data_IF_583590283543
#
_entry.id   IF_583590283543
#
_cell.length_a   1.000
_cell.length_b   1.000
_cell.length_c   1.000
_cell.angle_alpha   90.00
_cell.angle_beta   90.00
_cell.angle_gamma   90.00
#
_symmetry.space_group_name_H-M   'P 1'
#
loop_
_entity.id
_entity.type
_entity.pdbx_description
1 polymer ?
#
# COMPACT_ATOMS: atom_id res chain seq x y z
N UNK A 1 -44.46 -28.12 -0.11
CA UNK A 1 -43.48 -28.20 1.24
C UNK A 1 -45.02 -27.29 1.79
N UNK A 2 -44.83 -27.54 3.51
CA UNK A 2 -46.14 -27.51 4.09
C UNK A 2 -45.66 -25.80 4.43
N UNK A 3 -46.94 -25.06 4.25
CA UNK A 3 -46.85 -23.53 4.83
C UNK A 3 -46.41 -23.26 6.20
N UNK A 4 -44.75 -22.76 6.18
CA UNK A 4 -44.42 -22.38 7.45
C UNK A 4 -45.13 -21.10 7.79
N UNK A 5 -46.00 -21.05 8.96
CA UNK A 5 -46.50 -19.67 9.25
C UNK A 5 -45.47 -18.93 9.92
N UNK A 6 -44.71 -17.79 9.75
CA UNK A 6 -43.59 -16.84 9.95
C UNK A 6 -43.99 -16.36 11.26
N UNK A 7 -44.86 -16.06 11.21
CA UNK A 7 -45.53 -15.03 12.81
C UNK A 7 -45.24 -16.32 13.86
N UNK A 8 -45.61 -17.35 13.85
CA UNK A 8 -45.30 -18.23 14.94
C UNK A 8 -43.67 -18.98 15.09
N UNK A 9 -42.70 -18.63 14.22
CA UNK A 9 -41.22 -18.93 14.46
C UNK A 9 -40.88 -18.74 15.40
N UNK A 10 -39.58 -19.45 16.09
CA UNK A 10 -39.10 -18.53 17.25
C UNK A 10 -37.99 -18.02 16.67
N UNK A 11 -38.14 -16.73 17.38
CA UNK A 11 -37.21 -15.56 17.49
C UNK A 11 -35.99 -16.38 18.09
N UNK A 12 -34.82 -15.51 16.80
CA UNK A 12 -33.17 -15.99 17.50
C UNK A 12 -33.35 -14.66 17.65
N UNK A 13 -31.56 -14.36 18.80
CA UNK A 13 -31.10 -13.48 18.96
C UNK A 13 -29.96 -13.08 18.01
N UNK A 14 -29.63 -13.97 17.44
CA UNK A 14 -28.18 -14.20 16.10
C UNK A 14 -28.38 -14.99 15.10
N UNK A 15 -27.92 -14.56 14.42
CA UNK A 15 -27.66 -15.37 13.02
C UNK A 15 -25.82 -15.66 12.70
N UNK A 16 -25.82 -16.63 11.64
CA UNK A 16 -24.35 -16.97 11.71
C UNK A 16 -24.42 -16.45 10.48
N UNK A 17 -23.24 -16.23 9.63
CA UNK A 17 -23.17 -15.34 8.02
C UNK A 17 -24.00 -15.90 7.00
N UNK A 18 -23.83 -17.98 7.00
CA UNK A 18 -24.46 -18.46 6.54
C UNK A 18 -25.98 -19.03 6.33
N UNK A 19 -26.36 -17.95 7.58
CA UNK A 19 -27.72 -18.69 7.82
C UNK A 19 -28.41 -17.62 6.93
N UNK A 20 -29.58 -18.46 6.52
CA UNK A 20 -30.66 -17.63 5.51
C UNK A 20 -31.14 -16.59 6.18
N UNK A 21 -31.69 -15.35 5.54
CA UNK A 21 -33.25 -14.40 5.70
C UNK A 21 -33.78 -14.27 4.32
N UNK A 22 -34.94 -14.58 4.50
CA UNK A 22 -36.27 -14.29 4.01
C UNK A 22 -36.54 -12.77 3.58
N UNK A 23 -36.42 -12.93 2.17
CA UNK A 23 -36.91 -11.33 1.67
C UNK A 23 -37.96 -11.90 0.71
N UNK A 24 -38.71 -10.51 -0.26
CA UNK A 24 -40.02 -10.64 -0.75
C UNK A 24 -39.10 -9.98 -1.85
N UNK A 25 -38.95 -10.52 -3.39
CA UNK A 25 -38.86 -10.15 -4.53
C UNK A 25 -39.33 -10.46 -5.81
N UNK A 26 -40.13 -9.45 -6.26
CA UNK A 26 -41.10 -9.47 -7.42
C UNK A 26 -42.58 -10.29 -7.11
N UNK A 27 -42.57 -10.00 -5.91
CA UNK A 27 -43.83 -10.78 -5.10
C UNK A 27 -43.97 -12.02 -4.72
N UNK A 28 -42.47 -12.47 -4.34
CA UNK A 28 -42.12 -13.97 -4.38
C UNK A 28 -41.24 -13.92 -2.85
N UNK A 29 -41.68 -14.96 -1.88
CA UNK A 29 -40.70 -15.15 -1.03
C UNK A 29 -39.39 -15.85 -1.59
N UNK A 30 -37.98 -15.18 -1.26
CA UNK A 30 -37.31 -15.56 -1.46
C UNK A 30 -36.15 -15.77 -0.19
N UNK A 31 -34.77 -16.40 -0.63
CA UNK A 31 -34.01 -17.07 0.95
C UNK A 31 -32.73 -16.49 0.46
N UNK A 32 -31.87 -15.55 0.95
CA UNK A 32 -30.82 -14.81 0.75
C UNK A 32 -29.98 -15.45 2.13
N UNK A 33 -28.48 -15.70 2.27
CA UNK A 33 -27.72 -15.48 3.47
C UNK A 33 -27.54 -14.14 3.64
N UNK A 34 -27.66 -14.41 5.20
CA UNK A 34 -26.96 -12.97 5.99
C UNK A 34 -25.97 -12.17 5.12
N UNK A 35 -25.04 -12.68 4.76
CA UNK A 35 -23.43 -12.65 4.21
C UNK A 35 -24.03 -11.75 2.80
N UNK A 36 -24.55 -12.42 2.16
CA UNK A 36 -25.03 -11.86 0.78
C UNK A 36 -26.12 -10.98 0.75
N UNK A 37 -27.12 -10.85 1.99
CA UNK A 37 -28.20 -9.87 2.30
C UNK A 37 -27.14 -8.42 3.01
N UNK A 38 -26.39 -8.79 3.48
CA UNK A 38 -25.64 -7.18 3.78
C UNK A 38 -24.55 -7.00 2.73
N UNK A 39 -24.29 -7.93 2.00
CA UNK A 39 -23.45 -7.18 0.59
C UNK A 39 -24.70 -6.60 -0.77
N UNK A 40 -25.86 -7.32 -0.57
CA UNK A 40 -27.35 -6.42 -1.33
C UNK A 40 -27.13 -4.94 -0.52
N UNK A 41 -27.38 -4.81 0.75
CA UNK A 41 -27.66 -3.62 1.21
C UNK A 41 -26.80 -2.26 1.09
N UNK A 42 -25.69 -3.21 1.05
CA UNK A 42 -24.02 -2.57 1.00
C UNK A 42 -23.81 -1.84 -0.67
N UNK A 43 -24.73 -2.38 -1.91
CA UNK A 43 -23.84 -2.16 -2.79
C UNK A 43 -24.67 -0.86 -3.41
N UNK A 44 -26.07 -0.63 -3.48
CA UNK A 44 -26.63 0.42 -3.97
C UNK A 44 -27.05 1.75 -3.10
N UNK A 45 -27.21 1.82 -1.43
CA UNK A 45 -27.44 2.85 -0.93
C UNK A 45 -26.42 3.80 -0.21
N UNK A 46 -25.79 4.47 -0.95
CA UNK A 46 -24.42 5.64 -0.47
C UNK A 46 -25.16 6.34 1.19
N UNK A 47 -26.30 6.21 1.30
CA UNK A 47 -26.63 6.55 2.95
C UNK A 47 -26.36 5.58 4.14
N UNK A 48 -26.32 4.45 3.51
CA UNK A 48 -25.83 2.81 4.42
C UNK A 48 -24.60 3.26 4.29
N UNK A 49 -23.84 2.79 3.02
CA UNK A 49 -22.02 3.34 2.91
C UNK A 49 -22.03 4.13 4.14
N UNK A 50 -22.27 5.30 4.15
CA UNK A 50 -22.01 6.77 5.07
C UNK A 50 -22.02 6.73 6.53
N UNK A 51 -22.89 5.40 6.96
CA UNK A 51 -22.68 4.96 8.35
C UNK A 51 -21.72 3.91 8.85
N UNK A 52 -21.53 2.79 7.58
CA UNK A 52 -20.28 2.18 7.50
C UNK A 52 -19.16 1.64 7.40
N UNK A 53 -18.84 3.09 6.51
CA UNK A 53 -17.69 3.23 5.66
C UNK A 53 -16.77 4.72 5.52
N UNK A 54 -15.86 5.05 5.94
CA UNK A 54 -15.69 6.26 5.16
C UNK A 54 -15.20 6.25 3.81
N UNK A 55 -15.14 7.38 3.33
CA UNK A 55 -14.85 7.97 1.82
C UNK A 55 -14.14 8.83 0.87
N UNK A 56 -13.51 8.60 -0.31
CA UNK A 56 -12.77 9.99 -0.40
C UNK A 56 -13.19 9.91 -2.07
N UNK A 57 -14.04 11.04 -2.33
CA UNK A 57 -14.79 11.57 -3.50
C UNK A 57 -13.29 12.47 -4.36
N UNK A 58 -13.04 11.03 -5.30
CA UNK A 58 -11.67 11.26 -6.19
C UNK A 58 -11.99 12.35 -7.50
N UNK A 59 -11.59 13.69 -6.73
CA UNK A 59 -12.17 14.48 -7.88
C UNK A 59 -11.06 14.88 -9.28
N UNK A 60 -10.28 14.20 -9.46
CA UNK A 60 -9.47 14.00 -11.09
C UNK A 60 -9.93 14.58 -11.51
N UNK A 61 -11.30 14.86 -12.12
CA UNK A 61 -11.57 16.04 -12.97
C UNK A 61 -11.45 17.36 -12.66
N UNK A 62 -10.79 17.49 -11.63
CA UNK A 62 -10.68 19.19 -11.03
C UNK A 62 -9.28 19.37 -10.61
N UNK A 63 -8.77 20.25 -10.67
CA UNK A 63 -7.19 20.65 -10.34
C UNK A 63 -6.64 20.63 -8.92
N UNK A 64 -7.66 20.90 -8.50
CA UNK A 64 -7.11 20.74 -6.85
C UNK A 64 -7.23 19.35 -6.31
N UNK A 65 -5.80 19.23 -5.11
CA UNK A 65 -5.87 17.97 -4.89
C UNK A 65 -6.37 18.48 -3.31
N UNK A 66 -7.27 19.39 -2.85
CA UNK A 66 -8.26 18.94 -1.82
C UNK A 66 -9.40 18.20 -2.55
N UNK A 67 -9.54 16.76 -1.86
CA UNK A 67 -10.68 16.22 -2.10
C UNK A 67 -11.46 16.26 -1.08
N UNK A 68 -11.00 15.88 0.10
CA UNK A 68 -11.88 15.93 1.61
C UNK A 68 -12.06 14.55 2.03
N UNK A 69 -12.88 14.03 2.68
CA UNK A 69 -13.06 12.94 3.36
C UNK A 69 -14.49 13.00 3.67
N UNK A 70 -15.06 11.95 3.55
CA UNK A 70 -16.86 11.72 3.50
C UNK A 70 -17.22 10.30 4.38
N UNK A 71 -18.58 10.34 4.91
CA UNK A 71 -19.07 8.82 5.52
C UNK A 71 -18.59 9.11 7.21
N UNK A 72 -18.40 7.75 7.65
CA UNK A 72 -17.99 7.61 9.08
C UNK A 72 -16.63 7.86 9.36
N UNK A 73 -15.95 8.83 9.83
CA UNK A 73 -14.84 9.31 9.83
C UNK A 73 -14.12 8.84 11.64
N UNK A 74 -15.51 8.51 12.15
CA UNK A 74 -15.30 7.79 13.27
C UNK A 74 -14.47 6.45 13.53
N UNK A 75 -15.63 5.61 11.98
CA UNK A 75 -14.43 4.30 11.81
C UNK A 75 -12.93 4.68 11.16
N UNK A 76 -12.67 5.69 10.25
CA UNK A 76 -11.65 5.77 10.19
C UNK A 76 -10.45 6.20 11.51
N UNK A 77 -10.97 6.58 12.22
CA UNK A 77 -10.43 7.17 13.69
C UNK A 77 -9.92 5.79 14.00
N UNK A 78 -11.00 4.74 14.22
CA UNK A 78 -10.78 3.41 14.68
C UNK A 78 -9.89 2.56 14.12
N UNK A 79 -10.09 2.72 12.72
CA UNK A 79 -9.14 1.72 11.45
C UNK A 79 -7.40 2.09 12.11
N UNK A 80 -7.72 3.14 11.86
CA UNK A 80 -6.12 4.09 12.27
C UNK A 80 -5.43 3.69 13.69
N UNK A 81 -6.60 3.51 14.73
CA UNK A 81 -6.08 3.15 15.78
C UNK A 81 -5.36 1.87 16.14
N UNK A 82 -5.50 0.84 15.07
CA UNK A 82 -5.24 -0.59 15.23
C UNK A 82 -4.05 -0.86 14.06
N UNK A 83 -3.66 0.01 13.38
CA UNK A 83 -2.63 0.50 12.22
C UNK A 83 -0.91 0.63 13.42
N UNK A 84 -0.14 0.07 12.73
CA UNK A 84 1.26 0.38 13.37
C UNK A 84 2.37 -0.23 13.55
N UNK A 85 3.11 0.01 13.96
CA UNK A 85 4.52 -0.97 14.04
C UNK A 85 4.45 -1.89 15.07
N UNK A 86 5.34 -2.83 15.14
CA UNK A 86 5.32 -4.56 15.91
C UNK A 86 6.77 -4.60 15.64
N UNK A 87 7.47 -5.93 16.30
CA UNK A 87 8.59 -6.64 16.44
C UNK A 87 7.93 -7.87 15.46
N UNK A 88 8.47 -8.26 15.02
CA UNK A 88 7.69 -9.93 14.14
C UNK A 88 8.52 -10.61 13.73
N UNK A 89 8.72 -11.83 14.53
CA UNK A 89 9.89 -12.92 14.06
C UNK A 89 9.45 -13.34 12.99
N UNK A 90 10.54 -14.76 12.45
CA UNK A 90 10.99 -15.28 11.21
C UNK A 90 9.52 -16.00 11.15
N UNK A 91 9.17 -16.49 12.97
CA UNK A 91 8.17 -17.82 12.79
C UNK A 91 6.63 -16.88 12.49
N UNK A 92 6.87 -15.71 12.37
CA UNK A 92 5.15 -14.96 12.65
C UNK A 92 4.81 -14.79 14.02
N UNK A 93 5.34 -14.99 15.09
CA UNK A 93 5.01 -14.38 16.37
C UNK A 93 5.26 -12.66 16.31
N UNK A 94 4.30 -11.87 16.77
CA UNK A 94 4.10 -9.99 16.19
C UNK A 94 4.27 -9.49 18.09
N UNK A 95 4.51 -8.61 18.18
CA UNK A 95 4.61 -7.69 19.55
C UNK A 95 4.35 -6.26 19.23
N UNK A 96 3.07 -5.41 19.56
CA UNK A 96 3.15 -4.09 19.40
C UNK A 96 4.46 -3.26 19.93
N UNK A 97 4.56 -2.22 18.87
CA UNK A 97 5.46 -1.21 19.27
C UNK A 97 4.75 -0.36 19.89
N UNK A 98 5.19 0.69 21.16
CA UNK A 98 4.53 2.10 21.73
C UNK A 98 4.03 2.87 20.54
N UNK A 99 2.63 3.33 20.31
CA UNK A 99 1.73 4.28 19.19
C UNK A 99 2.95 5.66 19.21
N UNK A 100 3.81 5.72 20.40
CA UNK A 100 4.37 7.24 20.33
C UNK A 100 5.63 7.14 20.27
N UNK A 101 6.49 6.13 20.77
CA UNK A 101 8.08 5.95 20.16
C UNK A 101 8.03 4.27 20.17
N UNK A 102 8.56 4.23 18.87
CA UNK A 102 8.84 2.78 18.58
C UNK A 102 10.16 1.85 18.75
N UNK A 103 10.98 3.09 19.72
CA UNK A 103 12.10 2.19 20.26
C UNK A 103 11.76 1.66 21.20
N UNK A 104 10.18 1.16 22.04
CA UNK A 104 10.53 0.59 23.20
C UNK A 104 8.75 -0.55 22.44
N UNK A 105 8.76 -1.72 23.31
CA UNK A 105 6.98 -2.28 23.37
C UNK A 105 6.34 -1.01 23.83
N UNK A 106 4.98 -1.75 23.31
CA UNK A 106 3.72 -0.63 23.79
C UNK A 106 3.70 -1.59 25.17
N UNK A 107 3.66 -2.44 25.46
CA UNK A 107 4.18 -2.71 27.49
C UNK A 107 4.68 -2.29 28.18
N UNK A 108 6.27 -1.49 27.46
CA UNK A 108 7.16 -1.18 28.08
C UNK A 108 8.44 -2.19 27.93
N UNK A 109 8.48 -3.04 27.48
CA UNK A 109 9.64 -3.90 27.18
C UNK A 109 10.45 -2.93 26.50
N UNK A 110 11.89 -3.17 26.97
CA UNK A 110 13.03 -3.18 25.86
C UNK A 110 12.94 -4.08 24.97
N UNK A 111 12.86 -3.49 23.66
CA UNK A 111 13.14 -3.37 21.95
C UNK A 111 14.65 -4.46 21.86
N UNK A 112 14.57 -5.52 21.34
CA UNK A 112 15.75 -6.00 20.84
C UNK A 112 15.33 -6.40 19.42
N UNK A 113 15.77 -5.55 17.93
CA UNK A 113 15.46 -5.75 17.00
C UNK A 113 16.11 -7.19 15.88
N UNK A 114 17.46 -7.55 16.84
CA UNK A 114 18.14 -8.86 16.51
C UNK A 114 16.78 -9.84 16.02
N UNK A 115 16.63 -10.06 17.07
CA UNK A 115 15.07 -11.39 17.13
C UNK A 115 13.93 -10.97 15.99
N UNK A 116 14.05 -9.97 15.53
CA UNK A 116 13.23 -10.01 14.27
C UNK A 116 13.43 -8.48 13.59
N UNK A 117 11.69 -8.29 13.03
CA UNK A 117 11.87 -7.35 11.74
C UNK A 117 10.53 -6.20 12.41
N UNK A 118 11.02 -5.01 12.11
CA UNK A 118 9.85 -3.92 12.65
C UNK A 118 8.89 -3.49 11.57
N UNK A 119 7.54 -4.15 11.35
CA UNK A 119 6.68 -3.97 10.58
C UNK A 119 5.98 -3.23 10.84
N UNK A 120 5.03 -2.52 9.65
CA UNK A 120 3.96 -1.92 9.88
C UNK A 120 2.61 -3.10 10.18
N UNK A 121 1.84 -3.64 10.85
CA UNK A 121 0.69 -4.28 10.68
C UNK A 121 -0.25 -3.51 10.69
N UNK A 122 -1.35 -3.64 9.97
CA UNK A 122 -2.73 -3.01 9.65
C UNK A 122 -4.03 -4.38 9.84
N UNK A 123 -5.09 -4.22 10.02
CA UNK A 123 -6.36 -5.01 10.18
C UNK A 123 -6.46 -5.14 8.54
N UNK A 124 -7.17 -6.10 7.81
CA UNK A 124 -7.83 -5.95 6.58
C UNK A 124 -8.45 -4.50 6.19
N UNK A 125 -8.67 -4.30 4.88
CA UNK A 125 -9.31 -3.22 4.75
C UNK A 125 -10.36 -3.44 3.64
N UNK A 126 -11.49 -3.72 3.83
CA UNK A 126 -12.67 -3.49 2.80
C UNK A 126 -12.43 -2.28 1.76
N UNK A 127 -12.58 -2.18 0.42
CA UNK A 127 -12.84 -1.03 -0.23
C UNK A 127 -13.69 -1.20 -1.82
N UNK A 128 -14.42 -0.42 -2.00
CA UNK A 128 -14.93 -0.10 -3.25
C UNK A 128 -15.14 0.82 -4.16
N UNK A 129 -14.89 1.55 -5.07
CA UNK A 129 -15.23 2.43 -5.96
C UNK A 129 -16.41 2.49 -6.46
N UNK A 130 -16.80 3.79 -6.49
CA UNK A 130 -18.42 3.60 -6.81
C UNK A 130 -18.21 5.82 -7.66
N UNK A 131 -19.04 4.77 -8.95
CA UNK A 131 -19.23 6.25 -9.66
C UNK A 131 -20.45 6.85 -9.39
N UNK A 132 -20.76 8.01 -9.01
CA UNK A 132 -21.73 9.18 -8.92
C UNK A 132 -22.11 8.70 -10.26
N UNK A 133 -23.32 8.79 -10.37
CA UNK A 133 -23.67 9.30 -12.35
C UNK A 133 -24.02 10.28 -12.29
N UNK A 134 -24.57 11.38 -11.53
CA UNK A 134 -24.96 12.45 -10.94
C UNK A 134 -24.13 13.33 -11.37
N UNK A 135 -23.22 13.35 -10.49
CA UNK A 135 -21.99 13.81 -10.57
C UNK A 135 -20.70 13.68 -11.38
N UNK A 136 -20.53 12.61 -11.62
CA UNK A 136 -19.56 11.82 -12.81
C UNK A 136 -18.37 11.52 -11.67
N UNK A 137 -18.53 11.77 -10.78
CA UNK A 137 -17.29 11.93 -9.73
C UNK A 137 -17.64 10.17 -8.93
N UNK A 138 -15.96 9.88 -9.05
CA UNK A 138 -15.60 8.55 -8.41
C UNK A 138 -15.34 8.26 -7.04
N UNK A 139 -15.73 7.77 -6.25
CA UNK A 139 -16.05 7.49 -5.00
C UNK A 139 -14.95 6.31 -3.73
N UNK A 140 -13.79 6.36 -3.38
CA UNK A 140 -13.54 5.50 -3.01
C UNK A 140 -14.05 5.26 -1.53
N UNK A 141 -14.44 4.04 -1.59
CA UNK A 141 -15.28 3.99 -0.07
C UNK A 141 -14.22 2.92 0.75
N UNK A 142 -14.19 2.78 1.74
CA UNK A 142 -13.48 1.91 2.97
C UNK A 142 -13.60 1.34 4.17
N UNK A 143 -13.69 0.45 4.58
CA UNK A 143 -14.59 -0.34 6.09
C UNK A 143 -13.59 -1.43 6.84
N UNK A 144 -13.52 -1.41 7.89
CA UNK A 144 -13.29 -2.60 8.71
C UNK A 144 -14.28 -3.79 8.12
N UNK A 145 -15.51 -3.81 8.10
CA UNK A 145 -16.50 -4.64 7.44
C UNK A 145 -16.81 -4.70 6.01
N UNK A 146 -16.95 -5.66 5.06
CA UNK A 146 -17.61 -6.02 4.20
C UNK A 146 -18.02 -4.93 3.90
N UNK A 147 -18.32 -4.43 2.97
CA UNK A 147 -18.75 -3.22 1.97
C UNK A 147 -19.32 -3.51 0.67
N UNK A 148 -18.88 -4.99 -0.45
CA UNK A 148 -19.12 -5.28 -1.46
C UNK A 148 -17.76 -5.05 -2.10
N UNK A 149 -17.07 -4.73 -3.04
CA UNK A 149 -15.77 -4.68 -3.87
C UNK A 149 -15.23 -5.73 -3.61
N UNK A 150 -13.48 -5.30 -2.61
CA UNK A 150 -12.43 -6.01 -2.63
C UNK A 150 -12.41 -5.79 -1.43
N UNK A 151 -11.35 -6.46 -0.82
CA UNK A 151 -10.55 -6.14 0.50
C UNK A 151 -8.58 -6.01 0.22
N UNK A 152 -8.36 -5.61 0.84
CA UNK A 152 -6.23 -5.42 0.69
C UNK A 152 -6.50 -6.17 2.35
N UNK A 153 -5.62 -7.49 2.48
CA UNK A 153 -4.92 -8.59 2.99
C UNK A 153 -4.53 -9.45 2.71
N UNK A 154 -3.07 -9.84 3.14
CA UNK A 154 -2.19 -10.50 3.03
C UNK A 154 -1.27 -11.35 3.80
N UNK A 155 -1.66 -11.57 5.01
CA UNK A 155 -1.10 -12.38 6.26
C UNK A 155 -2.20 -12.73 6.83
N UNK A 156 -1.78 -14.02 7.44
CA UNK A 156 -2.76 -14.67 8.72
C UNK A 156 -4.21 -15.09 7.64
N UNK A 157 -4.11 -15.56 6.44
CA UNK A 157 -4.91 -15.54 5.65
C UNK A 157 -5.90 -14.62 5.38
N UNK A 158 -5.32 -13.53 4.87
CA UNK A 158 -5.52 -12.02 4.66
C UNK A 158 -6.85 -11.07 5.45
N UNK A 159 -6.71 -11.80 6.58
CA UNK A 159 -6.90 -11.12 7.81
C UNK A 159 -6.05 -9.74 8.27
N UNK A 160 -4.67 -9.42 7.99
CA UNK A 160 -4.04 -8.23 8.00
C UNK A 160 -2.97 -7.95 7.07
N UNK A 161 -2.27 -6.95 7.10
CA UNK A 161 -1.56 -6.55 5.96
C UNK A 161 -0.26 -6.40 7.29
N UNK A 162 0.95 -7.00 6.94
CA UNK A 162 2.10 -6.70 7.06
C UNK A 162 3.46 -6.10 6.33
N UNK A 163 3.68 -5.05 6.46
CA UNK A 163 4.84 -4.54 5.64
C UNK A 163 6.00 -3.67 6.43
N UNK A 164 7.01 -3.95 5.87
CA UNK A 164 8.32 -3.40 6.59
C UNK A 164 7.85 -1.73 7.24
N UNK A 165 8.38 -1.62 8.10
CA UNK A 165 8.52 0.24 8.22
C UNK A 165 9.34 0.58 7.98
N UNK A 166 10.50 0.53 7.63
CA UNK A 166 11.81 0.82 7.00
C UNK A 166 12.22 0.41 5.32
N UNK A 167 12.63 1.23 4.56
CA UNK A 167 13.44 0.59 3.49
C UNK A 167 14.51 -0.79 4.56
N UNK A 168 14.27 -1.43 3.39
CA UNK A 168 14.61 -3.00 3.47
C UNK A 168 16.67 -3.06 3.20
N UNK A 169 17.52 -3.26 4.76
CA UNK A 169 18.64 -3.29 5.05
C UNK A 169 19.28 -4.93 5.14
N UNK A 170 20.27 -5.47 4.77
CA UNK A 170 21.47 -6.75 5.15
C UNK A 170 21.38 -7.20 6.08
N UNK A 171 21.21 -8.26 6.98
CA UNK A 171 22.20 -9.08 8.11
C UNK A 171 22.72 -10.49 7.27
N UNK A 172 23.72 -10.26 6.92
CA UNK A 172 24.45 -11.05 6.16
C UNK A 172 23.31 -11.29 5.12
N UNK A 173 23.14 -12.39 4.46
CA UNK A 173 22.04 -12.82 3.67
C UNK A 173 20.72 -12.08 3.41
N UNK A 174 20.36 -12.48 4.71
CA UNK A 174 18.85 -12.22 5.03
C UNK A 174 18.50 -10.90 4.79
N UNK A 175 17.14 -10.37 4.53
CA UNK A 175 16.47 -9.20 4.03
C UNK A 175 16.19 -8.58 5.39
N UNK A 176 15.79 -7.54 6.15
CA UNK A 176 15.25 -6.95 6.99
C UNK A 176 15.01 -5.74 7.21
N UNK A 177 14.20 -5.60 7.58
CA UNK A 177 13.21 -4.22 8.07
C UNK A 177 14.17 -3.79 9.77
N UNK A 178 14.85 -2.93 9.83
CA UNK A 178 15.97 -2.78 11.07
C UNK A 178 15.56 -0.97 11.16
N UNK A 179 15.45 -0.95 12.21
CA UNK A 179 16.22 0.77 12.73
C UNK A 179 17.80 1.02 12.71
N UNK A 180 18.61 1.82 12.65
CA UNK A 180 20.48 2.33 12.73
C UNK A 180 20.89 1.34 11.58
N UNK A 181 20.43 1.23 10.87
CA UNK A 181 21.01 0.57 9.11
C UNK A 181 21.07 1.06 7.92
N UNK A 182 21.78 1.10 6.77
CA UNK A 182 21.78 1.59 5.43
C UNK A 182 20.95 0.78 5.24
N UNK A 183 19.51 1.61 4.52
CA UNK A 183 19.24 0.26 3.30
C UNK A 183 19.70 -0.44 2.26
N UNK A 184 19.53 -1.37 1.62
CA UNK A 184 20.10 -1.88 0.96
C UNK A 184 20.09 -1.37 -0.55
N UNK A 185 20.17 -1.54 -1.73
CA UNK A 185 20.34 -1.44 -2.87
C UNK A 185 21.64 -1.44 -4.14
N UNK A 186 21.70 -1.62 -4.98
CA UNK A 186 22.52 -2.00 -6.09
C UNK A 186 21.94 -3.64 -6.25
N UNK A 187 21.00 -4.05 -6.54
CA UNK A 187 20.15 -5.64 -6.61
C UNK A 187 19.42 -5.04 -7.23
N UNK A 188 18.82 -6.53 -8.14
CA UNK A 188 18.24 -6.78 -9.07
C UNK A 188 16.93 -7.01 -8.37
N UNK A 189 15.54 -7.03 -8.24
CA UNK A 189 14.34 -7.27 -7.54
C UNK A 189 14.34 -8.78 -7.32
N UNK A 190 14.67 -9.38 -8.40
CA UNK A 190 15.02 -11.02 -8.09
C UNK A 190 15.96 -11.40 -6.85
N UNK A 191 16.82 -10.26 -6.23
CA UNK A 191 17.68 -10.76 -5.65
C UNK A 191 17.34 -10.16 -4.16
N UNK A 192 16.61 -9.01 -4.03
CA UNK A 192 15.85 -8.67 -2.86
C UNK A 192 14.77 -10.19 -2.65
N UNK A 193 14.18 -10.72 -3.81
CA UNK A 193 13.27 -11.34 -3.61
C UNK A 193 14.10 -12.71 -2.72
N UNK A 194 14.84 -12.94 -3.31
CA UNK A 194 15.86 -14.18 -2.88
C UNK A 194 16.29 -13.88 -0.92
N UNK A 195 17.16 -12.49 -1.02
CA UNK A 195 17.41 -12.32 0.21
C UNK A 195 16.18 -12.55 1.21
N UNK A 196 14.92 -11.78 1.00
CA UNK A 196 13.78 -11.86 2.22
C UNK A 196 13.30 -13.34 1.75
N UNK A 197 13.55 -14.15 1.09
CA UNK A 197 13.23 -15.62 1.67
C UNK A 197 13.73 -16.43 2.24
N UNK A 198 15.31 -15.96 2.49
CA UNK A 198 16.38 -16.80 3.25
C UNK A 198 15.28 -16.59 5.06
N UNK A 199 14.36 -15.73 5.18
CA UNK A 199 13.95 -15.41 6.62
C UNK A 199 12.69 -16.53 6.46
N UNK A 200 12.33 -17.28 5.65
CA UNK A 200 11.50 -18.08 5.26
C UNK A 200 10.36 -17.76 3.79
N UNK A 201 9.57 -19.02 3.78
CA UNK A 201 8.78 -19.12 2.61
C UNK A 201 8.08 -17.98 2.65
N UNK A 202 7.23 -17.92 3.57
CA UNK A 202 6.50 -16.57 4.26
C UNK A 202 6.74 -14.73 4.08
N UNK A 203 8.08 -15.18 3.51
CA UNK A 203 8.64 -13.49 3.78
C UNK A 203 8.76 -13.20 2.02
N UNK A 204 8.33 -12.17 1.69
CA UNK A 204 8.42 -11.76 0.64
C UNK A 204 8.99 -9.68 0.30
N UNK A 205 8.72 -9.29 -0.36
CA UNK A 205 8.48 -7.94 -0.44
C UNK A 205 7.32 -6.99 -0.66
N UNK A 206 7.02 -5.73 -0.70
CA UNK A 206 6.42 -5.01 -0.54
C UNK A 206 5.66 -4.99 -2.01
N UNK A 207 4.28 -5.53 -2.25
CA UNK A 207 3.60 -6.13 -3.44
C UNK A 207 2.96 -4.84 -3.84
N UNK A 208 1.99 -4.54 -5.14
CA UNK A 208 1.51 -3.48 -5.52
C UNK A 208 -0.07 -2.80 -4.55
N UNK A 209 -0.38 -4.38 -3.87
CA UNK A 209 -1.46 -3.88 -3.23
C UNK A 209 -1.31 -3.09 -1.96
N UNK A 210 -0.48 -3.39 -1.26
CA UNK A 210 0.34 -2.92 -0.30
C UNK A 210 0.84 -1.49 -0.42
N UNK A 211 1.23 -0.84 -1.78
CA UNK A 211 1.46 0.59 -2.00
C UNK A 211 -0.13 1.67 -2.15
N UNK A 212 -0.75 0.65 -2.83
CA UNK A 212 -2.25 0.96 -3.00
C UNK A 212 -3.04 1.66 -1.32
N UNK A 213 -2.90 0.44 -0.64
CA UNK A 213 -2.81 0.94 0.83
C UNK A 213 -2.08 2.07 1.67
N UNK A 214 -0.83 2.05 2.00
CA UNK A 214 -0.41 2.98 1.69
C UNK A 214 -1.23 4.68 1.35
N UNK A 215 -1.17 4.63 -0.13
CA UNK A 215 -2.52 5.62 -0.78
C UNK A 215 -3.94 5.70 -0.01
N UNK A 216 -4.46 4.91 0.05
CA UNK A 216 -5.14 4.64 0.52
C UNK A 216 -5.24 5.62 2.34
N UNK A 217 -4.59 5.29 2.96
CA UNK A 217 -4.13 5.82 4.34
C UNK A 217 -3.90 7.48 4.26
N UNK A 218 -2.97 7.82 2.98
CA UNK A 218 -3.07 9.35 2.92
C UNK A 218 -4.31 10.24 2.75
N UNK A 219 -5.34 9.21 1.55
CA UNK A 219 -6.46 9.91 1.38
C UNK A 219 -7.35 9.60 2.60
N UNK A 220 -7.59 8.74 3.35
CA UNK A 220 -8.21 8.57 4.57
C UNK A 220 -8.12 10.17 5.47
N UNK A 221 -6.96 10.17 5.98
CA UNK A 221 -6.46 11.20 6.66
C UNK A 221 -6.35 12.37 6.07
N UNK A 222 -6.34 13.03 5.06
CA UNK A 222 -5.74 14.25 4.70
C UNK A 222 -6.94 14.45 3.18
N UNK A 223 -7.94 13.41 2.83
CA UNK A 223 -8.46 13.71 2.05
C UNK A 223 -7.79 14.50 0.91
N UNK A 224 -6.93 13.73 0.41
CA UNK A 224 -5.31 14.43 -0.62
C UNK A 224 -4.90 13.96 -1.01
N UNK A 225 -4.31 13.42 -2.13
CA UNK A 225 -3.14 12.48 -2.92
C UNK A 225 -1.77 13.06 -2.79
N UNK A 226 -1.38 14.61 -2.45
CA UNK A 226 -0.42 15.06 -1.95
C UNK A 226 0.20 14.76 -0.52
N UNK A 227 0.96 13.26 -1.12
CA UNK A 227 1.63 13.58 0.75
C UNK A 227 2.99 13.98 0.68
N UNK A 228 3.29 15.24 0.28
CA UNK A 228 4.51 15.56 0.03
C UNK A 228 3.97 17.05 0.98
N UNK A 229 3.13 17.14 0.72
CA UNK A 229 2.58 18.69 1.54
C UNK A 229 2.00 18.30 2.43
N UNK A 230 1.41 17.30 2.83
CA UNK A 230 0.21 16.81 4.15
C UNK A 230 1.65 16.31 4.96
N UNK A 231 2.42 15.67 4.75
CA UNK A 231 2.99 14.84 5.86
C UNK A 231 4.94 15.53 6.01
N UNK A 232 5.52 15.60 4.65
CA UNK A 232 6.44 15.77 4.19
C UNK A 232 7.39 15.75 2.96
N UNK A 233 7.99 16.15 2.42
CA UNK A 233 8.61 16.31 1.00
C UNK A 233 9.58 15.09 0.98
N UNK A 234 9.97 14.69 2.07
CA UNK A 234 10.81 13.69 2.29
C UNK A 234 12.09 13.71 1.95
N UNK A 235 13.37 12.93 1.67
CA UNK A 235 14.78 12.84 1.80
C UNK A 235 15.03 13.80 1.08
N UNK A 236 14.33 13.40 -0.51
CA UNK A 236 14.64 14.67 -1.77
C UNK A 236 14.32 15.74 -1.92
N UNK A 237 13.58 16.26 -0.93
CA UNK A 237 13.25 17.52 -0.78
C UNK A 237 12.41 18.24 -1.45
N UNK A 238 12.15 19.82 -1.27
CA UNK A 238 10.96 20.14 -2.29
C UNK A 238 11.17 20.93 -3.41
N UNK A 239 10.54 20.95 -4.55
CA UNK A 239 11.36 21.56 -6.16
C UNK A 239 11.53 20.08 -7.12
N UNK A 240 11.91 20.68 -8.11
CA UNK A 240 11.86 19.63 -8.77
C UNK A 240 13.52 19.01 -8.38
N UNK A 241 13.91 18.07 -9.79
CA UNK A 241 15.26 17.60 -9.92
C UNK A 241 16.29 18.41 -9.37
N UNK A 242 16.68 17.31 -8.12
CA UNK A 242 18.15 17.31 -7.39
C UNK A 242 19.11 16.61 -7.08
N UNK A 243 20.52 16.54 -7.12
CA UNK A 243 20.83 14.99 -7.19
C UNK A 243 21.16 15.11 -5.84
N UNK A 244 20.86 15.04 -4.67
CA UNK A 244 20.51 14.51 -3.30
C UNK A 244 21.21 13.35 -2.92
N UNK A 245 21.39 12.12 -4.12
CA UNK A 245 21.07 11.09 -3.74
C UNK A 245 23.04 10.78 -2.56
N UNK A 246 24.16 11.62 -2.67
CA UNK A 246 25.26 10.99 -2.34
C UNK A 246 24.81 11.66 -0.90
N UNK A 247 24.81 12.77 -0.79
CA UNK A 247 24.52 13.41 0.44
C UNK A 247 23.03 12.59 1.45
N UNK A 248 22.55 11.16 0.86
CA UNK A 248 22.25 10.30 1.59
C UNK A 248 22.90 9.11 1.77
N UNK A 249 23.75 9.30 2.09
CA UNK A 249 24.84 8.22 2.18
C UNK A 249 24.84 7.71 3.90
N UNK A 250 24.96 8.57 4.60
CA UNK A 250 25.23 8.60 6.14
C UNK A 250 23.45 8.33 6.86
N UNK A 251 22.41 8.89 6.13
CA UNK A 251 21.17 8.41 6.57
C UNK A 251 21.05 6.56 7.12
N UNK A 252 20.52 6.64 8.10
CA UNK A 252 19.99 5.54 8.95
C UNK A 252 18.53 5.66 8.68
N UNK A 253 18.00 4.44 8.80
CA UNK A 253 16.49 3.55 9.06
C UNK A 253 16.38 4.06 10.56
N UNK A 254 14.47 4.06 10.91
CA UNK A 254 14.38 4.35 12.41
C UNK A 254 14.04 5.99 12.23
N UNK A 255 14.60 6.56 11.95
CA UNK A 255 14.87 8.05 12.06
C UNK A 255 13.57 8.61 12.90
N UNK A 256 12.24 8.05 12.22
CA UNK A 256 10.82 8.40 12.61
C UNK A 256 10.86 7.40 13.90
N UNK A 257 11.31 7.18 14.89
CA UNK A 257 11.06 5.93 15.70
C UNK A 257 10.71 7.17 16.78
N UNK A 258 10.68 8.25 16.97
CA UNK A 258 9.51 9.50 18.13
C UNK A 258 8.93 9.26 17.74
N UNK A 259 8.43 9.22 16.28
CA UNK A 259 7.08 9.38 15.93
C UNK A 259 5.77 8.05 16.26
N UNK A 260 6.13 7.05 16.62
CA UNK A 260 5.19 5.63 16.69
C UNK A 260 4.99 5.87 15.32
N UNK A 261 3.11 5.75 15.70
CA UNK A 261 2.55 5.17 14.77
C UNK A 261 2.04 6.82 14.09
N UNK A 262 1.98 7.65 14.69
CA UNK A 262 1.60 9.20 14.26
C UNK A 262 2.08 9.84 12.80
N UNK A 263 0.86 10.19 11.92
CA UNK A 263 1.68 10.83 11.18
C UNK A 263 2.30 12.05 11.22
N UNK A 264 3.69 12.25 10.54
CA UNK A 264 4.44 13.59 10.44
C UNK A 264 5.87 13.12 9.85
N UNK A 265 6.64 14.55 10.01
CA UNK A 265 7.67 14.40 9.73
C UNK A 265 8.96 14.87 10.57
N UNK A 266 10.17 14.56 10.49
CA UNK A 266 11.59 15.06 10.92
C UNK A 266 12.46 15.96 10.51
N UNK A 267 12.33 17.50 9.85
CA UNK A 267 13.34 17.87 9.34
C UNK A 267 14.91 17.28 9.36
N UNK A 268 15.33 17.57 8.43
CA UNK A 268 16.47 17.41 7.67
C UNK A 268 17.46 17.98 6.96
N UNK A 269 18.75 18.66 7.21
CA UNK A 269 19.27 18.71 5.55
C UNK A 269 20.01 17.87 5.30
N UNK A 270 19.95 17.52 3.64
CA UNK A 270 20.82 16.96 3.13
C UNK A 270 21.30 17.79 2.09
N UNK A 271 22.55 17.33 1.90
CA UNK A 271 23.69 18.35 1.10
C UNK A 271 25.01 16.95 -0.26
N UNK A 272 24.76 17.46 -1.16
CA UNK A 272 25.49 16.64 -2.00
C UNK A 272 26.31 17.98 -2.79
N UNK A 273 27.78 17.76 -2.55
CA UNK A 273 28.59 18.65 -2.69
C UNK A 273 27.82 20.62 -2.19
N UNK A 274 27.68 20.80 -3.16
CA UNK A 274 26.89 22.40 -3.44
C UNK A 274 25.70 22.48 -3.49
N UNK A 275 25.15 21.41 -3.78
CA UNK A 275 23.83 20.85 -3.98
C UNK A 275 23.00 20.83 -2.41
N UNK A 276 22.35 21.65 -2.27
CA UNK A 276 21.37 21.60 -1.08
C UNK A 276 19.87 21.37 -0.97
N UNK A 277 19.65 20.49 -0.37
CA UNK A 277 18.22 19.92 -0.23
C UNK A 277 17.26 21.20 0.34
N UNK A 278 16.01 21.65 -0.10
CA UNK A 278 15.09 22.11 0.08
C UNK A 278 14.00 21.07 1.50
N UNK A 279 13.61 21.28 2.60
CA UNK A 279 12.56 21.04 3.06
C UNK A 279 12.35 19.61 3.08
N UNK A 280 13.94 19.23 3.03
CA UNK A 280 14.06 17.84 3.32
C UNK A 280 13.65 16.88 4.44
N UNK A 281 13.28 15.71 5.10
CA UNK A 281 12.55 15.32 6.13
C UNK A 281 11.96 13.97 6.21
N UNK A 282 12.34 13.56 7.05
CA UNK A 282 12.01 12.24 7.48
C UNK A 282 10.61 11.90 7.76
N UNK A 283 9.75 11.51 6.85
CA UNK A 283 8.28 11.50 6.82
C UNK A 283 7.74 9.67 7.59
N UNK A 284 6.83 10.02 8.30
CA UNK A 284 5.87 8.98 8.93
C UNK A 284 4.57 8.72 8.35
N UNK A 285 4.41 7.64 7.63
CA UNK A 285 2.80 7.51 7.73
C UNK A 285 1.98 6.52 7.89
N UNK A 286 1.72 6.42 9.51
CA UNK A 286 1.14 5.92 10.27
C UNK A 286 2.16 4.61 10.55
N UNK A 287 3.27 5.03 10.46
CA UNK A 287 4.32 3.82 11.04
C UNK A 287 5.11 3.88 9.91
N UNK A 288 5.26 3.73 8.68
CA UNK A 288 5.55 3.43 7.26
C UNK A 288 6.70 4.93 7.31
N UNK A 289 7.89 4.63 7.20
CA UNK A 289 8.64 5.25 7.70
C UNK A 289 9.65 5.45 6.11
N UNK A 290 9.64 6.71 4.97
CA UNK A 290 10.31 7.23 4.29
C UNK A 290 9.20 6.47 2.93
N UNK A 291 8.15 5.99 2.95
CA UNK A 291 7.53 5.77 1.55
C UNK A 291 7.28 6.38 0.18
N UNK A 292 8.15 7.19 0.31
CA UNK A 292 8.53 8.16 -0.94
C UNK A 292 10.01 9.27 -0.75
N UNK A 293 10.54 9.63 -1.82
CA UNK A 293 11.39 10.33 -1.87
C UNK A 293 13.52 9.95 -1.23
N UNK A 294 13.22 8.69 -1.07
CA UNK A 294 14.83 8.32 -0.57
C UNK A 294 15.38 7.45 -1.43
N UNK A 295 14.45 6.17 -1.48
CA UNK A 295 14.69 5.29 -2.57
C UNK A 295 13.71 4.88 -3.57
N UNK A 296 14.04 4.58 -4.65
CA UNK A 296 12.54 3.81 -5.39
C UNK A 296 12.09 2.36 -4.00
N UNK A 297 11.12 1.51 -4.29
CA UNK A 297 10.75 0.64 -4.04
C UNK A 297 10.45 -0.06 -4.95
N UNK A 298 11.26 -1.33 -5.66
CA UNK A 298 10.54 -2.40 -6.35
C UNK A 298 9.85 -3.17 -5.66
N UNK A 299 8.77 -3.05 -6.56
CA UNK A 299 7.36 -4.08 -6.12
C UNK A 299 7.18 -5.70 -6.79
N UNK A 300 7.02 -6.29 -5.26
CA UNK A 300 7.13 -7.72 -5.66
C UNK A 300 5.77 -8.10 -6.83
N UNK A 301 5.37 -8.83 -7.19
CA UNK A 301 4.01 -9.88 -7.55
C UNK A 301 3.43 -8.80 -8.59
N UNK A 302 4.00 -8.21 -9.64
CA UNK A 302 3.77 -7.29 -10.28
C UNK A 302 4.37 -6.78 -11.25
N UNK A 303 4.47 -7.05 -12.66
CA UNK A 303 5.21 -6.53 -13.59
C UNK A 303 4.49 -5.74 -15.11
N UNK A 304 5.26 -4.83 -15.72
CA UNK A 304 4.80 -4.15 -17.43
C UNK A 304 4.87 -5.08 -18.36
N UNK A 305 4.36 -5.45 -19.75
CA UNK A 305 4.70 -5.69 -20.72
C UNK A 305 5.88 -5.22 -21.31
N UNK A 306 6.48 -5.70 -22.15
CA UNK A 306 7.75 -5.42 -23.16
C UNK A 306 7.05 -5.53 -24.78
N UNK A 307 7.16 -4.30 -25.54
CA UNK A 307 6.54 -4.54 -26.81
C UNK A 307 7.62 -5.03 -27.53
N UNK A 308 9.36 -5.49 -27.09
CA UNK A 308 10.25 -6.55 -27.95
C UNK A 308 9.79 -7.44 -27.69
N UNK A 309 9.00 -7.88 -26.90
CA UNK A 309 8.73 -9.70 -26.41
C UNK A 309 7.37 -9.89 -27.71
N UNK A 310 7.71 -10.82 -28.29
CA UNK A 310 6.65 -11.22 -29.73
C UNK A 310 5.20 -11.72 -29.06
N UNK A 311 5.28 -11.85 -28.03
CA UNK A 311 3.96 -12.28 -27.26
C UNK A 311 3.50 -11.00 -26.61
N UNK A 312 3.73 -9.77 -26.36
CA UNK A 312 3.63 -8.73 -25.55
C UNK A 312 3.05 -7.73 -26.82
N UNK A 313 2.48 -6.49 -25.76
CA UNK A 313 2.33 -4.97 -26.59
C UNK A 313 3.20 -4.50 -25.89
N UNK A 314 3.60 -4.37 -24.85
CA UNK A 314 4.47 -3.37 -24.14
C UNK A 314 3.82 -2.72 -23.00
N UNK A 315 1.89 -2.70 -23.22
CA UNK A 315 1.44 -1.77 -22.48
C UNK A 315 0.66 -2.64 -21.29
N UNK A 316 0.94 -3.59 -21.25
CA UNK A 316 0.41 -4.74 -20.28
C UNK A 316 0.71 -4.82 -18.75
N UNK A 317 -0.15 -4.61 -17.74
CA UNK A 317 0.04 -4.30 -16.58
C UNK A 317 -0.25 -5.96 -15.98
N UNK A 318 0.28 -6.42 -15.39
CA UNK A 318 0.43 -8.28 -14.57
C UNK A 318 0.41 -8.08 -13.06
N UNK A 319 -0.53 -8.09 -12.49
CA UNK A 319 -0.68 -8.36 -11.33
C UNK A 319 -0.41 -9.71 -10.99
N UNK A 320 0.19 -10.30 -9.96
CA UNK A 320 0.15 -11.83 -9.11
C UNK A 320 -1.19 -11.22 -7.97
N UNK A 321 -1.44 -12.88 -7.84
CA UNK A 321 -1.74 -13.11 -6.49
C UNK A 321 -1.01 -13.60 -5.47
N UNK A 322 -0.65 -13.09 -4.29
CA UNK A 322 -0.24 -14.19 -3.18
C UNK A 322 1.36 -13.52 -3.19
N UNK A 323 1.99 -14.36 -2.42
CA UNK A 323 3.65 -13.59 -2.25
C UNK A 323 4.70 -15.14 -3.50
N UNK A 324 4.57 -14.11 -4.18
CA UNK A 324 5.38 -15.01 -5.79
C UNK A 324 6.19 -13.25 -6.51
N UNK A 325 7.01 -14.04 -7.48
CA UNK A 325 8.01 -13.79 -8.35
C UNK A 325 7.63 -14.22 -9.34
N UNK A 326 7.66 -13.31 -10.04
CA UNK A 326 7.41 -13.81 -12.29
C UNK A 326 8.65 -14.44 -12.38
N UNK A 327 8.56 -15.64 -13.08
CA UNK A 327 9.81 -16.48 -13.85
C UNK A 327 10.03 -15.84 -15.18
N UNK A 328 11.38 -16.10 -15.54
CA UNK A 328 11.58 -15.34 -16.58
C UNK A 328 11.13 -15.76 -17.61
N UNK A 329 10.37 -16.90 -17.89
CA UNK A 329 9.53 -16.92 -19.02
C UNK A 329 7.90 -16.65 -18.64
N UNK A 330 8.12 -15.97 -17.91
CA UNK A 330 6.58 -15.18 -17.80
C UNK A 330 7.21 -13.63 -18.16
N UNK A 331 7.97 -13.78 -18.09
CA UNK A 331 8.60 -11.96 -18.21
C UNK A 331 8.73 -11.75 -19.85
N UNK A 332 8.33 -12.58 -20.64
CA UNK A 332 8.95 -13.32 -21.98
C UNK A 332 7.65 -13.04 -22.56
N UNK A 333 6.48 -13.73 -21.94
CA UNK A 333 5.40 -14.24 -22.63
C UNK A 333 3.97 -13.37 -21.66
N UNK A 334 3.36 -14.30 -20.97
CA UNK A 334 2.51 -14.04 -20.01
C UNK A 334 2.67 -14.81 -19.21
N UNK A 335 1.78 -14.18 -17.42
CA UNK A 335 1.71 -14.65 -16.35
C UNK A 335 1.10 -16.32 -16.25
N UNK A 336 1.24 -17.04 -15.53
CA UNK A 336 0.87 -18.46 -15.50
C UNK A 336 -0.05 -17.99 -14.33
N UNK A 337 -1.15 -19.00 -13.68
CA UNK A 337 -1.61 -19.56 -12.49
C UNK A 337 -2.47 -18.00 -12.43
N UNK A 338 -2.83 -17.45 -10.92
CA UNK A 338 -3.87 -16.54 -10.34
C UNK A 338 -2.98 -15.25 -10.86
N UNK A 339 -3.70 -14.22 -11.78
CA UNK A 339 -3.21 -13.01 -11.67
C UNK A 339 -4.60 -11.99 -11.91
N UNK A 340 -4.27 -11.29 -12.06
CA UNK A 340 -5.29 -9.63 -12.71
C UNK A 340 -4.47 -9.37 -14.20
N UNK A 341 -4.88 -8.55 -14.91
CA UNK A 341 -4.23 -7.89 -15.76
C UNK A 341 -4.97 -6.40 -15.87
N UNK A 342 -4.15 -5.05 -16.21
CA UNK A 342 -4.79 -4.20 -16.65
C UNK A 342 -3.89 -3.15 -17.68
N UNK A 343 -3.93 -2.22 -18.30
CA UNK A 343 -2.95 -1.63 -19.23
C UNK A 343 -2.89 -0.22 -18.92
N UNK A 344 -1.39 -0.41 -19.17
CA UNK A 344 -0.99 1.22 -18.57
C UNK A 344 -1.69 1.90 -20.02
N UNK A 345 -1.18 3.14 -20.05
CA UNK A 345 -1.88 4.20 -21.12
C UNK A 345 -0.89 3.39 -22.57
N UNK A 346 -1.33 4.04 -24.04
CA UNK A 346 -0.21 3.35 -24.95
C UNK A 346 1.24 4.18 -25.02
N UNK A 347 2.25 3.60 -25.00
CA UNK A 347 3.27 4.13 -25.40
C UNK A 347 3.95 3.61 -26.28
N UNK A 348 4.67 4.57 -27.32
CA UNK A 348 5.75 3.91 -28.21
C UNK A 348 7.35 4.39 -28.08
N UNK A 349 7.30 5.43 -26.86
CA UNK A 349 8.68 5.38 -26.09
C UNK A 349 8.79 6.03 -25.06
N UNK A 350 9.63 6.47 -24.60
CA UNK A 350 9.49 7.44 -23.16
C UNK A 350 8.47 8.25 -22.87
N UNK A 351 7.53 8.21 -21.81
CA UNK A 351 6.86 9.44 -21.31
C UNK A 351 6.73 9.30 -20.10
N UNK A 352 6.89 10.60 -19.96
CA UNK A 352 6.59 11.14 -18.26
C UNK A 352 5.98 12.19 -18.16
N UNK A 353 5.14 12.41 -16.74
CA UNK A 353 4.75 13.58 -16.79
C UNK A 353 3.99 13.40 -15.33
N UNK A 354 3.56 14.69 -14.75
CA UNK A 354 2.56 14.74 -13.67
C UNK A 354 1.16 13.93 -13.88
N UNK A 355 0.66 13.32 -12.74
CA UNK A 355 -0.47 12.41 -12.98
C UNK A 355 -1.82 13.18 -12.85
N UNK A 356 -2.33 13.38 -14.17
CA UNK A 356 -4.36 13.74 -13.92
C UNK A 356 -4.95 13.14 -13.60
N UNK A 357 -4.84 12.05 -14.53
CA UNK A 357 -6.08 10.70 -14.14
C UNK A 357 -5.19 9.55 -13.75
N UNK A 358 -5.82 8.80 -12.86
CA UNK A 358 -5.54 7.35 -12.37
C UNK A 358 -6.58 6.48 -12.80
N UNK A 359 -6.17 5.30 -13.35
CA UNK A 359 -6.91 3.97 -13.43
C UNK A 359 -8.44 4.22 -12.98
N UNK A 360 -8.11 3.93 -11.16
CA UNK A 360 -9.30 3.73 -10.60
C UNK A 360 -9.41 2.54 -10.75
N UNK A 361 -10.78 2.33 -11.78
CA UNK A 361 -11.66 0.61 -11.86
C UNK A 361 -12.07 0.35 -10.72
N UNK A 362 -11.99 -0.98 -10.52
CA UNK A 362 -12.99 -1.57 -9.88
C UNK A 362 -11.58 -1.80 -8.50
N UNK A 363 -10.39 -1.94 -8.70
CA UNK A 363 -9.71 -2.20 -7.82
C UNK A 363 -8.66 -0.84 -7.41
N UNK A 364 -9.27 0.62 -7.34
CA UNK A 364 -8.21 1.41 -7.31
C UNK A 364 -7.04 1.22 -8.02
N UNK A 365 -7.02 1.21 -9.17
CA UNK A 365 -5.24 1.32 -9.37
C UNK A 365 -4.48 2.38 -9.59
N UNK A 366 -3.41 2.54 -9.11
CA UNK A 366 -2.77 3.84 -9.50
C UNK A 366 -1.97 3.95 -10.11
N UNK A 367 -2.04 4.01 -11.82
CA UNK A 367 -1.50 3.74 -12.77
C UNK A 367 -2.10 4.63 -13.46
N UNK A 368 -0.99 5.57 -14.08
CA UNK A 368 -1.50 6.65 -14.77
C UNK A 368 -2.66 6.42 -16.31
N UNK A 369 -3.59 7.40 -15.99
CA UNK A 369 -4.42 7.10 -17.71
C UNK A 369 -4.08 8.72 -18.56
N UNK A 370 -3.93 9.63 -17.48
CA UNK A 370 -3.49 11.18 -18.30
C UNK A 370 -2.61 11.77 -17.64
N UNK A 371 -1.71 12.42 -18.16
CA UNK A 371 -0.37 13.22 -17.69
C UNK A 371 -0.82 14.95 -17.71
N UNK A 372 -0.27 15.57 -17.20
CA UNK A 372 -0.49 17.09 -17.40
C UNK A 372 -0.80 17.73 -16.46
N UNK A 373 -0.38 17.49 -15.22
CA UNK A 373 -0.68 17.90 -13.79
C UNK A 373 0.45 18.57 -12.92
N UNK A 374 0.91 19.00 -11.94
CA UNK A 374 1.72 19.56 -11.37
C UNK A 374 2.22 18.91 -9.72
N UNK A 375 2.99 19.51 -9.25
CA UNK A 375 3.28 19.16 -7.23
C UNK A 375 2.74 19.52 -6.56
N UNK A 376 1.56 20.32 -7.49
CA UNK A 376 0.28 20.92 -6.14
C UNK A 376 -1.15 21.20 -6.98
N UNK A 377 -1.08 20.00 -8.23
CA UNK A 377 -2.70 19.68 -8.71
C UNK A 377 -2.79 18.09 -9.11
N UNK A 378 -4.15 18.02 -8.88
CA UNK A 378 -4.41 16.57 -9.58
C UNK A 378 -4.03 15.61 -8.51
N UNK A 379 -3.29 14.49 -9.15
CA UNK A 379 -2.73 13.71 -7.83
C UNK A 379 -1.34 14.20 -7.40
N UNK A 380 -0.41 15.04 -7.91
CA UNK A 380 0.73 15.85 -7.43
C UNK A 380 1.97 15.06 -7.59
N UNK A 381 2.13 13.49 -8.05
CA UNK A 381 2.63 12.61 -8.44
C UNK A 381 3.15 12.56 -9.56
N UNK A 382 4.69 12.20 -10.39
CA UNK A 382 5.03 11.76 -11.02
C UNK A 382 4.99 10.48 -11.80
N UNK A 383 4.56 10.30 -13.21
CA UNK A 383 4.59 9.09 -13.56
C UNK A 383 5.97 8.51 -14.56
N UNK A 384 6.74 7.62 -14.51
CA UNK A 384 8.06 7.44 -16.25
C UNK A 384 7.67 6.52 -16.83
N UNK A 385 7.04 6.22 -17.59
CA UNK A 385 7.09 4.93 -18.31
C UNK A 385 7.26 4.68 -19.81
N UNK A 386 8.05 3.42 -20.37
CA UNK A 386 8.46 3.51 -21.47
C UNK A 386 7.61 1.76 -22.50
N UNK A 387 7.27 1.38 -23.46
CA UNK A 387 6.53 0.21 -23.88
C UNK A 387 7.30 -0.87 -23.90
N UNK A 388 8.90 -0.66 -23.56
CA UNK A 388 9.80 -1.88 -23.03
C UNK A 388 9.97 -2.11 -22.00
N UNK A 389 10.08 -1.42 -20.96
CA UNK A 389 10.11 -1.35 -19.33
C UNK A 389 8.82 -2.34 -18.74
N UNK A 390 9.82 -2.96 -17.74
CA UNK A 390 8.86 -4.33 -17.24
C UNK A 390 8.94 -3.93 -15.44
N UNK A 391 10.24 -3.26 -14.75
CA UNK A 391 10.17 -3.15 -13.56
C UNK A 391 9.10 -2.49 -13.23
N UNK A 392 8.50 -2.82 -11.94
CA UNK A 392 7.61 -1.61 -11.24
C UNK A 392 8.28 -1.12 -9.93
N UNK A 393 8.89 0.31 -9.93
CA UNK A 393 9.66 0.83 -9.11
C UNK A 393 8.31 2.27 -8.71
N UNK A 394 8.11 2.07 -7.03
CA UNK A 394 7.33 3.17 -6.66
C UNK A 394 8.20 4.56 -5.84
N UNK A 395 7.53 5.53 -5.68
CA UNK A 395 7.89 6.39 -5.03
C UNK A 395 8.62 7.68 -4.65
N UNK A 396 9.53 7.55 -5.83
CA UNK A 396 10.86 8.25 -5.99
C UNK A 396 12.27 8.28 -5.22
N UNK A 397 13.34 8.57 -5.54
CA UNK A 397 14.31 8.68 -5.10
C UNK A 397 15.19 9.92 -4.20
N UNK A 398 15.92 10.10 -3.89
CA UNK A 398 16.41 11.42 -2.92
C UNK A 398 16.96 12.62 -3.98
N UNK A 399 17.04 12.07 -5.43
CA UNK A 399 16.95 12.85 -6.69
C UNK A 399 15.41 13.74 -7.25
N UNK A 400 14.46 13.21 -6.52
CA UNK A 400 13.19 13.61 -7.81
C UNK A 400 12.62 14.72 -7.16
N UNK A 401 12.94 15.18 -5.91
CA UNK A 401 12.40 16.09 -5.50
C UNK A 401 10.79 16.51 -5.15
N UNK A 402 10.00 17.06 -6.16
CA UNK A 402 8.62 16.90 -5.96
C UNK A 402 8.03 16.17 -6.80
N UNK A 403 8.71 15.40 -8.00
CA UNK A 403 8.17 13.94 -8.56
C UNK A 403 7.55 13.34 -7.64
N UNK A 404 8.10 12.99 -6.89
CA UNK A 404 8.02 11.92 -5.48
C UNK A 404 6.88 11.92 -5.38
N UNK A 405 6.43 10.89 -3.99
CA UNK A 405 5.29 11.11 -3.64
C UNK A 405 4.60 9.15 -3.81
N UNK A 406 2.97 9.15 -3.34
CA UNK A 406 2.57 7.83 -2.63
C UNK A 406 2.05 7.77 -4.27
N UNK A 407 1.76 8.29 -5.04
CA UNK A 407 1.07 7.97 -6.45
C UNK A 407 2.31 8.25 -7.91
N UNK A 408 3.59 8.09 -7.27
CA UNK A 408 4.75 8.43 -7.76
C UNK A 408 5.30 7.18 -8.33
N UNK A 409 4.98 6.55 -9.79
CA UNK A 409 5.68 5.66 -10.18
C UNK A 409 6.31 5.32 -11.77
N UNK A 410 7.24 4.25 -11.70
CA UNK A 410 8.59 4.48 -12.48
C UNK A 410 8.38 3.02 -13.19
N UNK A 411 8.28 2.82 -14.42
CA UNK A 411 8.29 1.26 -15.43
C UNK A 411 8.96 1.66 -16.62
N UNK A 412 10.19 2.63 -17.09
CA UNK A 412 11.05 2.55 -17.90
C UNK A 412 12.54 1.16 -17.98
N UNK A 413 12.54 0.66 -16.46
CA UNK A 413 13.62 -0.31 -16.61
C UNK A 413 13.23 -1.77 -16.95
N UNK A 414 14.36 -2.28 -17.44
CA UNK A 414 14.18 -3.59 -17.43
C UNK A 414 14.08 -4.55 -16.45
N UNK A 415 13.33 -5.58 -16.19
CA UNK A 415 13.52 -6.58 -14.65
C UNK A 415 14.53 -6.72 -13.83
N UNK A 416 15.88 -6.49 -14.69
CA UNK A 416 17.05 -6.93 -13.88
C UNK A 416 17.43 -5.71 -13.62
N UNK A 417 16.85 -4.64 -13.89
CA UNK A 417 17.69 -3.01 -13.30
C UNK A 417 18.23 -3.30 -11.94
N UNK A 418 19.39 -2.88 -11.78
CA UNK A 418 19.90 -3.04 -10.51
C UNK A 418 20.91 -1.31 -10.09
N UNK A 419 20.26 -0.60 -9.06
CA UNK A 419 20.70 0.66 -9.18
C UNK A 419 20.79 1.10 -7.13
N UNK A 420 21.80 2.19 -6.88
CA UNK A 420 22.08 2.35 -5.44
C UNK A 420 20.56 2.83 -4.99
N UNK A 421 19.61 3.95 -5.74
CA UNK A 421 18.58 4.22 -5.95
C UNK A 421 17.83 3.48 -5.32
N UNK A 422 17.70 2.31 -5.73
CA UNK A 422 16.25 1.70 -6.01
C UNK A 422 16.78 0.78 -4.61
N UNK A 423 15.65 0.10 -4.08
CA UNK A 423 15.82 -0.70 -2.72
C UNK A 423 14.46 -1.45 -2.73
N UNK A 424 13.75 -1.91 -1.48
CA UNK A 424 12.64 -2.51 -1.65
C UNK A 424 11.96 -2.65 0.15
N UNK A 425 11.40 -2.69 0.24
CA UNK A 425 10.31 -3.26 1.87
C UNK A 425 10.16 -4.97 1.73
N UNK A 426 10.77 -5.12 3.16
CA UNK A 426 10.79 -6.91 3.53
C UNK A 426 8.96 -6.19 4.12
N UNK A 427 8.30 -8.02 3.62
CA UNK A 427 7.09 -8.58 3.89
C UNK A 427 6.72 -9.59 4.14
N UNK A 428 5.56 -9.59 4.91
CA UNK A 428 5.23 -11.36 5.76
C UNK A 428 3.67 -11.48 5.48
N UNK A 429 3.78 -12.29 4.77
CA UNK A 429 2.61 -13.17 4.37
C UNK A 429 2.13 -14.44 4.96
N UNK A 430 2.90 -14.60 6.50
CA UNK A 430 2.23 -16.46 6.82
C UNK A 430 1.30 -15.79 8.02
N UNK A 431 0.92 -16.72 8.71
CA UNK A 431 -0.04 -16.26 9.82
C UNK A 431 0.52 -15.88 10.79
N UNK A 432 0.10 -15.13 11.73
CA UNK A 432 0.30 -14.03 12.12
C UNK A 432 -0.52 -14.80 14.35
N UNK A 433 0.63 -14.26 15.11
CA UNK A 433 0.53 -15.00 16.47
C UNK A 433 0.85 -13.50 17.10
N UNK A 434 -0.32 -12.80 17.75
CA UNK A 434 -0.17 -11.55 18.87
C UNK A 434 -0.28 -12.37 20.12
N UNK A 435 1.36 -11.17 20.38
CA UNK A 435 1.30 -11.15 21.82
C UNK A 435 1.94 -9.90 22.91
N UNK A 436 1.99 -9.93 23.80
CA UNK A 436 3.25 -8.46 24.63
C UNK A 436 4.24 -8.71 24.22
N UNK A 437 5.12 -7.80 24.43
CA UNK A 437 6.43 -7.33 24.19
C UNK A 437 7.55 -8.44 25.50
N UNK A 438 7.03 -8.79 26.56
CA UNK A 438 7.35 -9.62 27.47
C UNK A 438 7.59 -11.01 27.13
N UNK A 439 6.43 -11.32 26.46
CA UNK A 439 5.99 -12.73 26.00
C UNK A 439 7.32 -12.72 24.68
N UNK A 440 7.51 -11.81 23.80
CA UNK A 440 8.00 -12.01 22.99
C UNK A 440 9.59 -12.60 22.86
N UNK A 441 9.86 -11.36 23.60
CA UNK A 441 11.63 -11.03 24.21
C UNK A 441 11.98 -12.53 24.97
N UNK A 442 10.78 -13.33 25.63
CA UNK A 442 11.22 -14.59 26.31
C UNK A 442 11.42 -15.88 25.64
N UNK A 443 10.85 -15.73 24.44
CA UNK A 443 9.98 -16.68 23.37
C UNK A 443 11.34 -17.13 22.01
N UNK A 444 11.75 -16.14 22.17
CA UNK A 444 13.29 -15.69 20.75
C UNK A 444 14.67 -15.87 20.95
#
# INVERSE_FOLDING_TARGET
>A
MAKKNLGNATLVPSIQKNNGVMVEVNGSVRRITLDNFMNSMNTDDEQLLRQIAWGVPIKQGTSSPEWGVIGNTGMWNEYKSMVGRYLVTNDGKAAKLSPVNSGVFADGTTLDETKGHVMVIAPRLYYTVKRDAASGVDYLWMSMLPIGGHFIGDADGGDYICVGAYKASLAGAALTSRSGVRPAGSRTISQFWTDAQVNGKNWGLVNYDHRRFMMMLCLSQYGSPNAQDKIGQGVSGSGGWKDLWAGTTSLLTGATKSLGDNNGKINITVTNGTVVGVDCSRVNLNGFEDAWGWQWEMIQGAYFGNSENTAQTGNEFYIYEGNRMPSYAELATHPSGKYRQTVRRTLSANSEGYVTKMMLGEYFDLIATTLGGGSNSYWCDYEYANNTGQLLLWGGGAYGGSYCGLGCVYSWDAFSHSDASCGSRLAYYGPLTFMDGKQLMATV
#
